data_IF_786363584095
#
_entry.id   IF_786363584095
#
_cell.length_a   1.000
_cell.length_b   1.000
_cell.length_c   1.000
_cell.angle_alpha   90.00
_cell.angle_beta   90.00
_cell.angle_gamma   90.00
#
_symmetry.space_group_name_H-M   'P 1'
#
loop_
_entity.id
_entity.type
_entity.pdbx_description
1 polymer ?
#
# COMPACT_ATOMS: atom_id res chain seq x y z
N UNK A 1 43.05 37.96 -40.14
CA UNK A 1 42.19 37.93 -39.09
C UNK A 1 41.71 36.13 -38.76
N UNK A 2 42.70 35.53 -38.25
CA UNK A 2 42.03 34.60 -37.67
C UNK A 2 43.21 34.24 -36.26
N UNK A 3 42.36 33.53 -34.84
CA UNK A 3 43.44 33.60 -34.16
C UNK A 3 42.48 33.58 -32.91
N UNK A 4 41.75 34.53 -32.37
CA UNK A 4 40.73 34.38 -31.36
C UNK A 4 39.52 33.78 -30.79
N UNK A 5 39.08 32.99 -32.17
CA UNK A 5 37.91 32.25 -31.78
C UNK A 5 38.36 30.58 -31.40
N UNK A 6 39.89 29.97 -31.81
CA UNK A 6 39.81 28.74 -31.66
C UNK A 6 40.87 28.93 -29.68
N UNK A 7 40.81 29.42 -28.85
CA UNK A 7 41.42 29.72 -27.30
C UNK A 7 40.40 29.20 -26.44
N UNK A 8 39.00 30.05 -26.64
CA UNK A 8 37.80 29.65 -25.61
C UNK A 8 37.27 27.86 -26.02
N UNK A 9 37.66 27.31 -26.91
CA UNK A 9 37.26 25.85 -27.70
C UNK A 9 38.20 24.38 -26.67
N UNK A 10 39.21 25.10 -26.39
CA UNK A 10 40.49 24.28 -26.12
C UNK A 10 40.41 24.10 -24.78
N UNK A 11 39.94 24.70 -23.91
CA UNK A 11 39.95 24.71 -22.44
C UNK A 11 38.47 23.86 -22.07
N UNK A 12 37.63 23.94 -22.78
CA UNK A 12 36.36 23.55 -22.33
C UNK A 12 36.08 22.03 -22.63
N UNK A 13 37.28 21.57 -23.78
CA UNK A 13 37.04 20.19 -24.16
C UNK A 13 37.98 19.41 -23.22
N UNK A 14 38.99 19.71 -22.00
CA UNK A 14 40.01 18.96 -20.92
C UNK A 14 38.99 18.63 -19.77
N UNK A 15 38.16 18.64 -19.59
CA UNK A 15 37.28 18.84 -18.34
C UNK A 15 35.95 17.74 -18.82
N UNK A 16 36.06 16.78 -19.70
CA UNK A 16 35.22 15.43 -20.49
C UNK A 16 35.52 14.17 -20.25
N UNK A 17 36.57 14.09 -20.40
CA UNK A 17 37.03 12.49 -20.21
C UNK A 17 38.03 12.26 -19.23
N UNK A 18 37.62 12.28 -18.27
CA UNK A 18 37.93 11.30 -17.07
C UNK A 18 36.41 10.91 -15.93
N UNK A 19 35.69 10.13 -17.03
CA UNK A 19 34.63 9.36 -16.73
C UNK A 19 35.39 7.67 -16.77
N UNK A 20 35.73 7.31 -15.30
CA UNK A 20 35.52 5.71 -15.22
C UNK A 20 36.23 5.83 -13.82
N UNK A 21 35.26 5.50 -12.59
CA UNK A 21 35.36 4.18 -11.41
C UNK A 21 33.63 4.15 -11.48
N UNK A 22 32.89 3.39 -12.52
CA UNK A 22 31.90 2.61 -11.75
C UNK A 22 32.48 0.81 -12.34
N UNK A 23 32.33 0.67 -11.05
CA UNK A 23 31.90 -0.85 -10.75
C UNK A 23 31.36 -1.62 -9.53
N UNK A 24 30.05 -1.48 -9.67
CA UNK A 24 29.50 -2.37 -9.12
C UNK A 24 30.14 -3.47 -8.14
N UNK A 25 28.75 -3.98 -7.37
CA UNK A 25 28.48 -4.84 -6.22
C UNK A 25 28.64 -3.97 -5.04
N UNK A 26 27.65 -3.90 -3.96
CA UNK A 26 26.92 -4.85 -3.75
C UNK A 26 25.44 -4.41 -2.62
N UNK A 27 24.81 -4.71 -3.70
CA UNK A 27 23.33 -4.62 -3.08
C UNK A 27 22.95 -5.57 -1.74
N UNK A 28 22.60 -5.26 -0.99
CA UNK A 28 22.01 -5.89 0.37
C UNK A 28 21.66 -7.48 -0.12
N UNK A 29 21.79 -8.24 0.98
CA UNK A 29 21.08 -9.23 1.42
C UNK A 29 21.32 -9.25 2.76
N UNK A 30 20.87 -7.88 3.42
CA UNK A 30 20.38 -7.79 4.79
C UNK A 30 18.87 -8.23 4.86
N UNK A 31 18.79 -9.88 5.19
CA UNK A 31 17.79 -10.21 5.49
C UNK A 31 17.42 -9.99 6.80
N UNK A 32 16.69 -8.41 6.60
CA UNK A 32 15.94 -8.01 7.91
C UNK A 32 14.45 -9.13 7.73
N UNK A 33 14.99 -10.32 8.62
CA UNK A 33 13.78 -11.15 9.25
C UNK A 33 13.18 -10.25 10.07
N UNK A 34 11.85 -9.48 9.59
CA UNK A 34 11.12 -9.14 10.77
C UNK A 34 10.34 -10.30 11.12
N UNK A 35 10.94 -10.79 11.74
CA UNK A 35 10.10 -11.74 13.83
C UNK A 35 9.54 -10.38 14.04
N UNK A 36 8.28 -10.17 13.28
CA UNK A 36 7.39 -9.05 13.68
C UNK A 36 7.25 -9.95 14.92
N UNK A 37 6.83 -8.74 16.47
CA UNK A 37 6.52 -9.23 17.59
C UNK A 37 4.88 -9.70 17.58
N UNK A 38 4.75 -11.21 17.71
CA UNK A 38 3.43 -11.68 17.68
C UNK A 38 2.44 -10.43 18.47
N UNK A 39 1.93 -9.97 17.59
CA UNK A 39 0.70 -8.73 18.15
C UNK A 39 -0.48 -9.89 18.05
N UNK A 40 -0.29 -9.87 19.55
CA UNK A 40 -1.19 -10.82 20.18
C UNK A 40 -2.57 -10.02 19.82
N UNK A 41 -3.81 -10.34 18.90
CA UNK A 41 -4.58 -9.96 18.67
C UNK A 41 -5.02 -9.43 20.08
N UNK A 42 -5.20 -7.75 20.40
CA UNK A 42 -6.06 -6.90 21.71
C UNK A 42 -7.67 -8.04 21.27
N UNK A 43 -8.11 -8.33 22.17
CA UNK A 43 -9.59 -9.01 22.03
C UNK A 43 -10.32 -7.56 21.98
N UNK A 44 -10.67 -7.93 20.18
CA UNK A 44 -11.61 -6.44 19.78
C UNK A 44 -13.14 -7.07 20.76
N UNK A 45 -13.37 -5.86 21.61
CA UNK A 45 -14.79 -5.70 22.38
C UNK A 45 -15.57 -5.48 21.19
N UNK A 46 -16.45 -7.03 21.03
CA UNK A 46 -17.38 -6.63 19.73
C UNK A 46 -18.97 -5.85 20.72
N UNK A 47 -18.96 -4.21 20.74
CA UNK A 47 -19.78 -3.50 21.47
C UNK A 47 -19.95 -2.57 20.41
N UNK A 48 -20.14 -2.54 19.02
CA UNK A 48 -20.18 -1.64 17.65
C UNK A 48 -22.06 -1.37 17.95
N UNK A 49 -22.66 -0.35 18.43
CA UNK A 49 -23.71 -0.05 18.58
C UNK A 49 -24.78 -0.15 16.87
N UNK A 50 -23.71 -0.18 16.06
CA UNK A 50 -23.97 0.43 14.91
C UNK A 50 -23.82 -1.05 13.78
N UNK A 51 -24.88 -1.99 14.64
CA UNK A 51 -25.47 -2.93 13.68
C UNK A 51 -26.51 -3.02 13.03
N UNK A 52 -26.72 -2.90 11.99
CA UNK A 52 -27.49 -2.35 10.74
C UNK A 52 -28.11 -3.34 10.95
N UNK A 53 -29.37 -2.98 11.54
CA UNK A 53 -30.61 -4.20 11.28
C UNK A 53 -30.56 -4.51 9.67
N UNK A 54 -30.57 -5.53 9.37
CA UNK A 54 -31.32 -6.24 7.66
C UNK A 54 -32.53 -6.11 8.33
N UNK A 55 -32.73 -5.24 7.23
CA UNK A 55 -34.62 -5.45 7.16
C UNK A 55 -34.59 -6.34 6.17
N UNK A 56 -35.97 -7.30 5.94
CA UNK A 56 -36.16 -8.38 5.03
C UNK A 56 -36.71 -8.00 3.96
N UNK A 57 -36.43 -7.27 2.99
CA UNK A 57 -37.59 -7.25 1.83
C UNK A 57 -35.93 -6.63 0.75
N UNK A 58 -35.40 -7.10 -0.03
CA UNK A 58 -35.28 -6.85 -1.67
C UNK A 58 -34.78 -8.28 -1.91
N UNK A 59 -35.24 -9.16 -2.67
CA UNK A 59 -34.68 -10.28 -3.42
C UNK A 59 -34.18 -9.38 -4.90
N UNK A 60 -33.01 -8.94 -4.56
CA UNK A 60 -32.36 -8.32 -6.14
C UNK A 60 -31.88 -9.43 -6.45
N UNK A 61 -32.30 -10.27 -7.78
CA UNK A 61 -31.43 -10.73 -9.11
C UNK A 61 -30.12 -10.91 -8.94
N UNK A 62 -29.77 -11.96 -8.50
CA UNK A 62 -28.33 -11.99 -8.18
C UNK A 62 -27.86 -12.68 -10.12
N UNK A 63 -27.67 -11.73 -11.06
CA UNK A 63 -27.09 -11.95 -12.23
C UNK A 63 -25.45 -13.05 -11.75
N UNK A 64 -26.13 -14.61 -12.16
CA UNK A 64 -24.67 -15.79 -11.89
C UNK A 64 -23.28 -15.58 -11.78
N UNK A 65 -23.27 -15.46 -10.46
CA UNK A 65 -21.87 -14.94 -9.51
C UNK A 65 -22.40 -15.57 -7.88
N UNK A 66 -20.99 -16.18 -7.36
CA UNK A 66 -20.66 -17.51 -6.54
C UNK A 66 -22.23 -17.82 -5.58
N UNK A 67 -23.03 -18.58 -5.27
CA UNK A 67 -23.93 -19.16 -4.64
C UNK A 67 -22.90 -18.44 -3.03
N UNK A 68 -22.21 -18.82 -2.73
CA UNK A 68 -21.02 -19.09 -1.08
C UNK A 68 -19.76 -18.37 -1.75
N UNK A 69 -19.09 -18.15 -0.81
CA UNK A 69 -17.84 -17.38 -0.90
C UNK A 69 -17.27 -18.71 -0.67
N UNK A 70 -17.58 -20.11 0.19
CA UNK A 70 -16.70 -20.93 0.46
C UNK A 70 -15.74 -20.70 1.59
N UNK A 71 -15.60 -19.58 2.06
CA UNK A 71 -15.03 -19.11 3.54
C UNK A 71 -15.79 -18.88 4.59
N UNK A 72 -15.81 -19.24 5.79
CA UNK A 72 -16.39 -18.99 7.18
C UNK A 72 -16.34 -17.67 7.40
N UNK A 73 -17.38 -16.80 7.45
CA UNK A 73 -17.62 -15.93 8.29
C UNK A 73 -17.69 -14.08 7.03
N UNK A 74 -17.11 -15.01 5.83
CA UNK A 74 -17.43 -13.88 4.42
C UNK A 74 -18.72 -13.69 3.91
N UNK A 75 -18.91 -13.22 4.26
CA UNK A 75 -20.66 -12.79 3.09
C UNK A 75 -20.36 -12.43 1.73
N UNK A 76 -21.19 -12.80 0.56
CA UNK A 76 -20.96 -12.55 -0.92
C UNK A 76 -21.22 -11.12 -0.59
N UNK A 77 -20.60 -10.24 -1.46
CA UNK A 77 -21.14 -8.83 -1.75
C UNK A 77 -21.81 -8.57 -2.77
N UNK A 78 -23.33 -7.51 -3.01
CA UNK A 78 -24.13 -7.93 -4.19
C UNK A 78 -23.40 -6.88 -5.23
N UNK A 79 -22.91 -5.75 -4.65
CA UNK A 79 -22.19 -4.67 -6.10
C UNK A 79 -20.75 -4.42 -5.29
N UNK A 80 -19.99 -5.35 -5.75
CA UNK A 80 -18.42 -5.13 -5.19
C UNK A 80 -17.68 -3.84 -5.53
N UNK A 81 -18.08 -3.67 -7.03
CA UNK A 81 -17.35 -1.92 -7.82
C UNK A 81 -17.64 -1.32 -7.00
N UNK A 82 -18.85 -0.77 -7.05
CA UNK A 82 -19.24 0.25 -5.85
C UNK A 82 -18.73 0.65 -4.35
N UNK A 83 -18.40 -0.49 -4.15
CA UNK A 83 -18.03 -0.49 -2.25
C UNK A 83 -16.61 -0.54 -2.21
N UNK A 84 -15.54 -0.88 -3.64
CA UNK A 84 -14.63 -1.15 -3.81
C UNK A 84 -14.03 0.32 -3.93
N UNK A 85 -14.94 1.20 -4.74
CA UNK A 85 -14.46 1.99 -5.33
C UNK A 85 -14.69 3.69 -4.14
N UNK A 86 -15.49 3.28 -3.27
CA UNK A 86 -16.11 3.75 -2.14
C UNK A 86 -14.94 4.15 -1.34
N UNK A 87 -14.59 2.70 -0.81
CA UNK A 87 -13.59 2.41 -0.10
C UNK A 87 -12.22 3.32 -0.16
N UNK A 88 -11.79 2.75 -1.64
CA UNK A 88 -10.47 3.72 -2.10
C UNK A 88 -10.13 4.97 -1.64
N UNK A 89 -11.52 5.73 -2.75
CA UNK A 89 -11.79 7.07 -2.44
C UNK A 89 -11.50 7.67 -0.92
N UNK A 90 -12.11 7.05 0.37
CA UNK A 90 -11.68 7.34 1.55
C UNK A 90 -10.90 7.06 1.77
N UNK A 91 -9.85 6.22 1.76
CA UNK A 91 -8.28 5.89 2.22
C UNK A 91 -7.32 6.84 1.35
N UNK A 92 -7.79 7.57 0.05
CA UNK A 92 -6.86 8.46 -0.50
C UNK A 92 -7.43 9.96 0.48
N UNK A 93 -8.52 10.19 0.82
CA UNK A 93 -8.98 11.37 1.67
C UNK A 93 -8.36 11.48 2.83
N UNK A 94 -8.36 10.02 3.38
CA UNK A 94 -7.31 10.21 4.92
C UNK A 94 -6.13 9.98 4.51
N UNK A 95 -5.08 9.55 3.42
CA UNK A 95 -4.05 9.74 3.37
C UNK A 95 -3.63 11.56 3.65
N UNK A 96 -4.00 11.53 2.55
CA UNK A 96 -3.85 13.56 2.24
C UNK A 96 -3.81 14.39 3.68
N UNK A 97 -4.21 13.54 5.22
CA UNK A 97 -3.74 14.12 6.26
C UNK A 97 -2.74 14.07 6.62
N UNK A 98 -1.72 12.65 6.00
CA UNK A 98 -0.35 12.73 6.17
C UNK A 98 0.58 13.43 5.94
N UNK A 99 1.78 13.88 5.97
CA UNK A 99 2.89 14.62 5.51
C UNK A 99 3.34 13.45 4.04
N UNK A 100 3.82 14.28 2.64
CA UNK A 100 3.72 13.59 1.39
C UNK A 100 5.51 13.07 1.40
N UNK A 101 6.53 13.14 2.72
CA UNK A 101 7.28 12.68 2.88
C UNK A 101 7.37 11.19 3.68
N UNK A 102 6.45 10.83 4.37
CA UNK A 102 6.15 9.68 5.18
C UNK A 102 5.97 8.64 3.81
N UNK A 103 6.79 7.50 4.62
CA UNK A 103 7.23 6.51 3.60
C UNK A 103 6.17 5.39 3.34
N UNK A 104 5.07 5.72 4.21
CA UNK A 104 4.02 4.76 4.30
C UNK A 104 2.87 5.12 3.54
N UNK A 105 2.69 7.14 3.56
CA UNK A 105 2.06 7.37 2.05
C UNK A 105 1.98 7.03 1.22
N UNK A 106 3.47 7.08 0.81
CA UNK A 106 4.15 7.03 -0.57
C UNK A 106 3.50 6.10 -1.35
N UNK A 107 3.66 4.95 -0.20
CA UNK A 107 3.53 3.13 -0.93
C UNK A 107 2.15 2.60 -0.79
N UNK A 108 1.65 3.39 -0.31
CA UNK A 108 -0.02 2.81 0.57
C UNK A 108 -0.67 4.06 -1.49
N UNK A 109 0.16 5.12 -1.45
CA UNK A 109 -0.75 6.08 -2.64
C UNK A 109 -0.57 5.19 -3.41
N UNK A 110 0.64 4.87 -3.83
CA UNK A 110 0.61 3.82 -5.11
C UNK A 110 0.38 2.41 -5.41
N UNK A 111 -0.02 2.16 -4.31
CA UNK A 111 -0.83 0.54 -4.13
C UNK A 111 -2.28 0.55 -4.36
N UNK A 112 -3.24 1.79 -3.76
CA UNK A 112 -4.13 1.88 -4.08
C UNK A 112 -4.55 2.85 -5.51
N UNK A 113 -3.48 3.49 -5.56
CA UNK A 113 -3.90 4.01 -6.99
C UNK A 113 -3.91 2.84 -8.14
N UNK A 114 -3.30 2.57 -8.31
CA UNK A 114 -2.93 0.69 -8.84
C UNK A 114 -4.13 0.14 -9.19
N UNK A 115 -4.63 -0.22 -7.93
CA UNK A 115 -6.08 -1.50 -7.55
C UNK A 115 -7.17 -0.82 -7.81
N UNK A 116 -6.93 1.12 -7.89
CA UNK A 116 -8.46 1.97 -8.26
C UNK A 116 -8.43 1.42 -9.44
N UNK A 117 -7.10 1.81 -10.21
CA UNK A 117 -7.27 1.74 -11.44
C UNK A 117 -7.61 0.47 -12.25
N UNK A 118 -7.54 -0.35 -11.72
CA UNK A 118 -7.76 -2.09 -12.28
C UNK A 118 -9.65 -2.02 -12.09
N UNK A 119 -10.22 -1.39 -10.40
CA UNK A 119 -11.50 -1.29 -10.73
C UNK A 119 -12.19 -0.15 -11.36
N UNK A 120 -11.43 0.54 -12.23
CA UNK A 120 -12.29 1.29 -12.91
C UNK A 120 -12.05 0.79 -14.34
N UNK A 121 -11.19 0.58 -14.83
CA UNK A 121 -10.71 -0.55 -16.16
C UNK A 121 -11.68 -1.49 -16.85
N UNK A 122 -11.85 -2.29 -15.40
CA UNK A 122 -12.61 -3.50 -15.94
C UNK A 122 -14.13 -3.31 -15.22
N UNK A 123 -15.09 -4.01 -15.92
CA UNK A 123 -16.35 -4.21 -15.25
C UNK A 123 -16.74 -5.61 -15.14
N UNK A 124 -16.31 -6.56 -15.21
CA UNK A 124 -16.41 -7.87 -15.18
C UNK A 124 -15.49 -8.07 -13.66
N UNK A 125 -15.97 -8.91 -12.73
CA UNK A 125 -15.61 -8.73 -11.29
C UNK A 125 -14.63 -10.51 -11.82
N UNK A 126 -14.39 -11.63 -12.42
CA UNK A 126 -13.75 -12.03 -13.02
C UNK A 126 -12.58 -11.66 -13.36
N UNK A 127 -12.51 -11.13 -14.49
CA UNK A 127 -11.30 -10.56 -15.00
C UNK A 127 -10.39 -9.32 -13.96
N UNK A 128 -11.53 -9.00 -12.96
CA UNK A 128 -10.37 -8.03 -11.87
C UNK A 128 -10.09 -8.52 -11.57
N UNK A 129 -10.59 -10.06 -10.77
CA UNK A 129 -9.97 -10.68 -9.78
C UNK A 129 -8.42 -11.69 -10.21
N UNK A 130 -8.40 -11.43 -11.47
CA UNK A 130 -7.33 -12.22 -12.08
C UNK A 130 -6.27 -11.03 -12.25
N UNK A 131 -6.40 -9.62 -12.55
CA UNK A 131 -5.19 -8.65 -12.31
C UNK A 131 -5.13 -8.36 -11.21
N UNK A 132 -5.72 -8.18 -10.40
CA UNK A 132 -5.49 -8.27 -8.74
C UNK A 132 -4.29 -9.19 -7.97
N UNK A 133 -4.90 -10.43 -8.53
CA UNK A 133 -4.05 -11.66 -7.87
C UNK A 133 -4.11 -11.73 -6.60
N UNK A 134 -5.02 -11.40 -5.85
CA UNK A 134 -5.30 -11.31 -4.52
C UNK A 134 -6.36 -12.11 -3.46
N UNK A 135 -7.16 -13.39 -4.26
CA UNK A 135 -7.97 -13.78 -4.11
C UNK A 135 -8.89 -13.61 -4.64
N UNK A 136 -10.33 -13.89 -3.51
CA UNK A 136 -11.57 -13.58 -4.00
C UNK A 136 -11.82 -11.74 -3.91
N UNK A 137 -12.87 -11.74 -4.68
CA UNK A 137 -12.84 -9.70 -4.82
C UNK A 137 -13.66 -9.54 -3.14
N UNK A 138 -14.53 -9.98 -2.20
CA UNK A 138 -14.49 -9.92 -0.95
C UNK A 138 -13.57 -9.90 0.00
N UNK A 139 -12.36 -10.83 -0.52
CA UNK A 139 -10.91 -10.70 0.78
C UNK A 139 -10.65 -9.68 0.32
N UNK A 140 -10.42 -9.12 -1.15
CA UNK A 140 -9.98 -7.75 -1.78
C UNK A 140 -11.21 -6.67 -0.24
N UNK A 141 -11.83 -6.69 -0.54
CA UNK A 141 -12.92 -5.59 0.14
C UNK A 141 -12.83 -5.37 1.64
N UNK A 142 -12.66 -6.80 2.11
CA UNK A 142 -12.14 -6.74 3.69
C UNK A 142 -10.35 -6.31 3.97
N UNK A 143 -9.96 -6.51 2.66
CA UNK A 143 -8.18 -5.82 3.34
C UNK A 143 -8.84 -4.24 2.95
N UNK A 144 -9.32 -3.70 1.96
CA UNK A 144 -9.49 -2.36 2.20
C UNK A 144 -10.27 -1.82 2.94
N UNK A 145 -11.29 -2.62 3.71
CA UNK A 145 -11.78 -2.24 5.11
C UNK A 145 -10.78 -2.40 6.17
N UNK A 146 -9.93 -3.14 6.60
CA UNK A 146 -8.90 -3.03 7.36
C UNK A 146 -7.46 -1.83 7.23
N UNK A 147 -7.45 -1.78 5.64
CA UNK A 147 -6.35 -0.72 5.56
C UNK A 147 -7.36 1.00 5.62
N UNK A 148 -8.61 0.98 5.97
CA UNK A 148 -8.87 2.39 6.12
C UNK A 148 -9.15 2.60 7.63
N UNK A 149 -9.19 1.54 8.34
CA UNK A 149 -9.12 1.28 9.52
C UNK A 149 -7.64 1.57 9.87
N UNK A 150 -6.66 0.45 9.19
CA UNK A 150 -5.07 1.30 9.72
C UNK A 150 -4.82 2.65 9.72
N UNK A 151 -5.13 2.85 8.09
CA UNK A 151 -5.08 4.81 7.90
C UNK A 151 -5.60 5.36 8.81
N UNK A 152 -6.13 5.40 9.49
CA UNK A 152 -6.66 6.24 10.39
C UNK A 152 -5.95 6.16 12.07
N UNK A 153 -5.97 5.03 12.28
CA UNK A 153 -4.88 4.72 13.27
C UNK A 153 -3.10 5.19 13.18
N UNK A 154 -2.90 5.05 11.46
CA UNK A 154 -1.66 5.63 11.56
C UNK A 154 -1.46 7.32 11.98
N UNK A 155 -2.77 7.67 11.44
CA UNK A 155 -3.00 9.41 11.63
C UNK A 155 -2.71 9.67 12.76
N UNK A 156 -3.30 8.77 13.80
CA UNK A 156 -3.45 8.86 15.53
C UNK A 156 -1.63 8.18 15.86
N UNK A 157 -0.84 7.65 15.65
CA UNK A 157 0.59 6.73 15.92
C UNK A 157 1.48 7.85 15.39
N UNK A 158 1.03 8.30 13.95
CA UNK A 158 2.44 9.21 13.47
C UNK A 158 3.67 8.61 13.56
N UNK A 159 4.20 7.37 12.58
CA UNK A 159 5.47 6.80 12.91
C UNK A 159 6.42 6.67 12.16
N UNK A 160 5.97 8.01 11.50
CA UNK A 160 7.47 9.22 10.44
C UNK A 160 8.12 9.78 11.35
N UNK A 161 8.08 10.19 12.89
CA UNK A 161 8.38 10.70 13.45
C UNK A 161 10.00 9.58 14.04
N UNK A 162 10.91 10.64 14.35
CA UNK A 162 11.95 9.73 14.05
C UNK A 162 12.19 8.71 15.83
N UNK A 163 12.39 7.57 15.72
CA UNK A 163 12.73 6.47 16.98
C UNK A 163 13.00 7.88 18.60
N UNK A 164 12.10 7.38 19.11
CA UNK A 164 11.95 7.85 20.50
C UNK A 164 12.78 7.49 21.25
N UNK A 165 13.21 6.14 21.33
CA UNK A 165 14.26 6.00 22.47
C UNK A 165 15.60 4.99 21.45
N UNK A 166 16.53 5.23 21.02
CA UNK A 166 17.33 4.85 20.38
C UNK A 166 18.02 3.59 21.59
N UNK A 167 17.96 1.97 20.65
CA UNK A 167 18.52 0.77 21.60
C UNK A 167 19.19 0.99 22.84
N UNK A 168 19.55 0.09 24.00
CA UNK A 168 20.85 -0.16 24.83
C UNK A 168 22.14 -0.58 23.94
N UNK A 169 23.23 -0.34 24.29
CA UNK A 169 24.30 -1.10 23.68
C UNK A 169 24.33 -2.52 23.83
N UNK A 170 24.40 -3.53 22.56
CA UNK A 170 24.43 -4.63 23.27
C UNK A 170 22.95 -5.48 22.95
N UNK A 171 21.93 -4.66 22.49
CA UNK A 171 20.20 -5.24 22.76
C UNK A 171 20.58 -6.19 21.58
N UNK A 172 20.79 -5.57 20.08
CA UNK A 172 20.68 -6.29 18.53
C UNK A 172 21.62 -7.44 18.81
N UNK A 173 22.78 -7.47 19.60
CA UNK A 173 24.36 -8.20 19.15
C UNK A 173 23.83 -10.11 19.33
N UNK A 174 24.16 -10.80 18.23
CA UNK A 174 23.98 -12.22 17.81
C UNK A 174 24.64 -12.62 17.09
N UNK A 175 25.58 -13.34 17.81
CA UNK A 175 25.64 -13.91 19.05
C UNK A 175 26.30 -13.36 20.19
N UNK A 176 26.68 -13.27 21.24
CA UNK A 176 26.84 -12.82 22.40
C UNK A 176 28.57 -13.11 22.03
#
# INVERSE_FOLDING_TARGET
MAGLVKKVQVEVTSLLQMTQIGAVEDAAPAQLILVAPRCVPAPVQRNDPTRVKLSPATVVLCSNKLRTTGLVGLAVSLNPHERLKVLYSKILATLQTMPQDAAYRKYTEQLVNERFGHVEAETDVDTLEKKINCGQIEEVIFQAECELALSRKMSEWKPWEPLTEEPPPNQWKWPI
#
